data_IF_865830638698
#
_entry.id   IF_865830638698
#
_cell.length_a   1.000
_cell.length_b   1.000
_cell.length_c   1.000
_cell.angle_alpha   90.00
_cell.angle_beta   90.00
_cell.angle_gamma   90.00
#
_symmetry.space_group_name_H-M   'P 1'
#
loop_
_entity.id
_entity.type
_entity.pdbx_description
1 polymer ?
#
# COMPACT_ATOMS: atom_id res chain seq x y z
N UNK A 1 -26.88 -37.08 4.78
CA UNK A 1 -27.21 -35.61 4.19
C UNK A 1 -25.99 -35.00 3.57
N UNK A 2 -25.31 -34.97 2.61
CA UNK A 2 -24.03 -34.63 2.47
C UNK A 2 -24.09 -33.16 2.04
N UNK A 3 -23.03 -32.41 2.63
CA UNK A 3 -22.99 -31.27 2.91
C UNK A 3 -21.96 -30.65 1.58
N UNK A 4 -23.21 -30.49 0.21
CA UNK A 4 -21.87 -29.45 -0.95
C UNK A 4 -21.24 -28.37 -0.59
N UNK A 5 -19.66 -28.36 -0.35
CA UNK A 5 -18.88 -27.33 -0.32
C UNK A 5 -19.34 -26.40 -1.73
N UNK A 6 -19.86 -25.39 -1.32
CA UNK A 6 -20.68 -24.80 -2.86
C UNK A 6 -18.77 -24.18 -3.13
N UNK A 7 -17.75 -24.72 -4.24
CA UNK A 7 -17.16 -24.26 -4.86
C UNK A 7 -17.23 -23.13 -5.42
N UNK A 8 -17.46 -21.80 -4.73
CA UNK A 8 -18.23 -20.67 -5.61
C UNK A 8 -16.94 -20.02 -6.31
N UNK A 9 -16.59 -20.26 -7.51
CA UNK A 9 -16.54 -19.25 -8.57
C UNK A 9 -15.43 -17.97 -9.00
N UNK A 10 -14.25 -19.34 -8.89
CA UNK A 10 -13.10 -18.57 -9.37
C UNK A 10 -12.80 -17.41 -10.23
N UNK A 11 -14.22 -17.74 -11.16
CA UNK A 11 -14.21 -16.59 -12.57
C UNK A 11 -15.38 -15.33 -12.12
N UNK A 12 -15.60 -14.90 -11.14
CA UNK A 12 -16.04 -13.87 -11.05
C UNK A 12 -14.85 -12.56 -11.61
N UNK A 13 -15.13 -11.90 -12.84
CA UNK A 13 -14.08 -10.76 -12.41
C UNK A 13 -14.14 -10.17 -11.13
N UNK A 14 -13.48 -10.30 -10.33
CA UNK A 14 -12.95 -9.52 -9.20
C UNK A 14 -13.64 -8.00 -8.93
N UNK A 15 -14.82 -7.86 -8.70
CA UNK A 15 -15.33 -6.43 -9.05
C UNK A 15 -14.54 -5.38 -8.14
N UNK A 16 -13.75 -4.77 -9.03
CA UNK A 16 -12.53 -3.85 -8.68
C UNK A 16 -12.92 -2.39 -7.20
N UNK A 17 -12.17 -3.64 -6.26
CA UNK A 17 -12.32 -3.15 -5.07
C UNK A 17 -11.13 -1.85 -5.37
N UNK A 18 -11.60 -0.77 -5.75
CA UNK A 18 -10.43 0.42 -6.08
C UNK A 18 -9.61 0.34 -5.41
N UNK A 19 -8.42 0.27 -5.79
CA UNK A 19 -7.16 0.15 -4.90
C UNK A 19 -6.86 1.53 -4.51
N UNK A 20 -6.99 1.12 -2.68
CA UNK A 20 -7.06 2.29 -1.87
C UNK A 20 -6.01 2.93 -1.82
N UNK A 21 -5.25 4.17 -1.65
CA UNK A 21 -4.24 5.13 -2.06
C UNK A 21 -3.91 5.31 -0.29
N UNK A 22 -2.77 5.51 -0.15
CA UNK A 22 -2.15 5.64 0.97
C UNK A 22 -2.73 6.80 2.33
N UNK A 23 -2.68 7.66 0.53
CA UNK A 23 -3.69 9.09 0.94
C UNK A 23 -4.48 9.26 1.40
N UNK A 24 -5.60 8.19 1.56
CA UNK A 24 -6.55 8.28 1.99
C UNK A 24 -6.48 8.00 3.83
N UNK A 25 -5.67 7.98 4.02
CA UNK A 25 -5.64 7.80 5.27
C UNK A 25 -4.11 8.76 6.26
N UNK A 26 -4.61 10.07 5.47
CA UNK A 26 -3.39 10.99 5.71
C UNK A 26 -3.49 11.82 7.20
N UNK A 27 -2.55 11.69 7.58
CA UNK A 27 -2.26 12.42 9.35
C UNK A 27 -3.07 11.04 10.36
N UNK A 28 -2.80 9.92 9.48
CA UNK A 28 -2.97 8.75 10.82
C UNK A 28 -2.10 8.03 10.69
N UNK A 29 -1.67 7.74 12.19
CA UNK A 29 -0.51 6.84 12.50
C UNK A 29 -0.99 5.31 12.50
N UNK A 30 -0.08 4.81 11.92
CA UNK A 30 0.06 3.18 11.75
C UNK A 30 1.04 2.40 11.38
N UNK A 31 0.86 0.96 11.45
CA UNK A 31 2.69 0.12 11.89
C UNK A 31 2.08 -0.98 10.55
N UNK A 32 2.95 -0.93 9.95
CA UNK A 32 3.37 -1.82 8.63
C UNK A 32 3.55 -3.35 9.14
N UNK A 33 3.12 -4.60 8.56
CA UNK A 33 2.99 -5.26 8.62
C UNK A 33 3.59 -6.60 8.08
N UNK A 34 3.64 -5.99 6.21
CA UNK A 34 3.91 -6.87 5.71
C UNK A 34 3.98 -5.22 4.36
N UNK A 35 4.88 -5.65 3.17
CA UNK A 35 5.35 -4.93 1.70
C UNK A 35 4.93 -5.84 1.05
N UNK A 36 4.13 -5.63 -0.21
CA UNK A 36 4.36 -6.74 -1.20
C UNK A 36 3.92 -5.99 -2.37
N UNK A 37 4.00 -6.76 -3.32
CA UNK A 37 3.32 -6.49 -4.80
C UNK A 37 2.38 -6.37 -5.12
N UNK A 38 1.44 -6.13 -5.73
CA UNK A 38 0.15 -6.70 -7.06
C UNK A 38 0.41 -6.25 -8.22
N UNK A 39 -0.01 -7.35 -9.14
CA UNK A 39 -0.44 -6.53 -10.31
C UNK A 39 -1.76 -6.39 -11.06
N UNK A 40 -2.02 -5.50 -11.35
CA UNK A 40 -2.98 -4.85 -11.47
C UNK A 40 -3.79 -3.99 -13.17
N UNK A 41 -4.88 -3.58 -13.13
CA UNK A 41 -5.44 -2.82 -14.45
C UNK A 41 -4.53 -0.83 -14.12
N UNK A 42 -3.52 -1.15 -14.90
CA UNK A 42 -3.28 0.98 -15.18
C UNK A 42 -4.26 1.76 -14.44
N UNK A 43 -3.59 2.63 -13.52
CA UNK A 43 -4.96 3.78 -13.84
C UNK A 43 -4.49 4.98 -14.83
N UNK A 44 -5.27 5.75 -15.15
CA UNK A 44 -4.80 6.62 -16.35
C UNK A 44 -3.77 8.04 -16.09
N UNK A 45 -3.45 7.07 -14.69
CA UNK A 45 -1.82 8.33 -14.39
C UNK A 45 -0.61 6.99 -14.46
N UNK A 46 -0.83 6.05 -14.48
CA UNK A 46 0.05 5.04 -14.70
C UNK A 46 0.98 5.53 -16.47
N UNK A 47 2.24 5.62 -16.12
CA UNK A 47 3.37 5.93 -17.18
C UNK A 47 3.50 4.88 -17.66
N UNK A 48 2.96 4.70 -19.36
CA UNK A 48 2.86 4.06 -20.39
C UNK A 48 4.60 2.76 -20.38
N UNK A 49 5.69 3.20 -19.63
CA UNK A 49 6.57 2.38 -19.58
C UNK A 49 6.34 1.32 -18.58
N UNK A 50 5.62 1.72 -17.64
CA UNK A 50 5.10 0.39 -16.29
C UNK A 50 4.18 -0.28 -16.75
N UNK A 51 3.36 -0.37 -17.92
CA UNK A 51 2.51 -1.21 -18.58
C UNK A 51 3.11 -2.75 -19.33
N UNK A 52 3.12 -3.82 -18.45
CA UNK A 52 3.18 -4.69 -19.24
C UNK A 52 2.70 -5.28 -20.56
N UNK A 53 3.54 -6.25 -21.13
CA UNK A 53 3.07 -6.89 -22.69
C UNK A 53 1.17 -7.11 -22.37
N UNK A 54 1.46 -7.29 -21.39
CA UNK A 54 -0.32 -8.04 -20.78
C UNK A 54 -1.24 -6.91 -20.44
N UNK A 55 -0.52 -6.06 -20.53
CA UNK A 55 -1.36 -4.98 -20.32
C UNK A 55 -1.83 -4.33 -18.66
N UNK A 56 -0.81 -4.94 -17.84
CA UNK A 56 -0.86 -4.91 -16.39
C UNK A 56 0.31 -3.68 -15.80
N UNK A 57 0.02 -3.25 -14.52
CA UNK A 57 0.99 -2.92 -13.86
C UNK A 57 1.37 -3.41 -12.42
N UNK A 58 2.68 -3.27 -12.56
CA UNK A 58 2.57 -3.58 -10.46
C UNK A 58 2.88 -2.60 -10.34
N UNK A 59 2.03 -2.59 -8.51
CA UNK A 59 1.57 -1.65 -7.52
C UNK A 59 2.27 -2.37 -6.07
N UNK A 60 2.97 -1.11 -5.69
CA UNK A 60 3.20 -1.44 -4.37
C UNK A 60 2.33 -1.11 -3.09
N UNK A 61 2.29 -2.16 -2.26
CA UNK A 61 1.05 -2.35 -1.46
C UNK A 61 1.78 -2.42 0.17
N UNK A 62 1.41 -1.52 0.96
CA UNK A 62 2.12 -2.16 2.25
C UNK A 62 0.28 -2.77 2.93
N UNK A 63 0.48 -3.46 3.75
CA UNK A 63 -0.20 -3.96 4.44
C UNK A 63 0.25 -3.53 5.92
N UNK A 64 -1.25 -2.82 6.53
CA UNK A 64 -0.97 -1.76 8.14
C UNK A 64 -2.00 -2.94 9.40
N UNK A 65 -1.14 -3.12 10.72
CA UNK A 65 -2.00 -3.54 11.73
C UNK A 65 -3.36 -2.62 12.30
N UNK A 66 -3.34 -1.82 12.05
CA UNK A 66 -4.61 -0.92 12.22
C UNK A 66 -5.16 -1.48 10.75
N UNK A 67 -6.97 -1.10 10.90
CA UNK A 67 -7.90 -0.94 9.91
C UNK A 67 -8.60 0.73 9.91
N UNK A 68 -8.94 1.42 9.04
CA UNK A 68 -9.13 2.42 9.30
C UNK A 68 -10.45 2.28 7.82
N UNK A 69 -11.55 2.91 8.30
CA UNK A 69 -13.09 2.75 7.92
C UNK A 69 -13.00 4.03 6.58
N UNK A 70 -12.65 3.60 5.75
CA UNK A 70 -12.78 4.26 4.29
C UNK A 70 -14.16 3.97 3.51
N UNK A 71 -15.04 4.74 3.14
CA UNK A 71 -16.19 4.78 2.50
C UNK A 71 -17.16 3.24 2.81
N UNK A 72 -17.13 3.73 4.16
CA UNK A 72 -17.97 2.59 5.04
C UNK A 72 -17.49 0.72 5.20
N UNK A 73 -15.99 1.25 4.22
CA UNK A 73 -15.45 -0.46 4.54
C UNK A 73 -14.07 -0.23 5.69
N UNK A 74 -13.47 -1.33 6.25
CA UNK A 74 -12.83 -1.23 6.89
C UNK A 74 -11.47 -2.12 5.81
N UNK A 75 -10.62 -1.04 5.89
CA UNK A 75 -9.43 -1.53 4.91
C UNK A 75 -8.20 -1.08 5.78
N UNK A 76 -7.14 -2.39 5.71
CA UNK A 76 -5.59 -2.46 5.95
C UNK A 76 -4.76 -2.72 5.11
N UNK A 77 -5.07 -2.34 3.82
CA UNK A 77 -4.19 -2.57 3.00
C UNK A 77 -3.80 -1.14 1.54
N UNK A 78 -2.52 -0.75 1.50
CA UNK A 78 -3.01 0.65 1.08
C UNK A 78 -1.90 0.44 -0.18
N UNK A 79 -1.96 1.05 -1.17
CA UNK A 79 -1.57 1.66 -2.36
C UNK A 79 -0.32 2.77 -2.11
N UNK A 80 0.98 2.10 -2.17
CA UNK A 80 2.07 3.24 -1.59
C UNK A 80 2.57 3.75 -3.14
N UNK A 81 3.10 5.22 -2.60
CA UNK A 81 4.70 5.33 -3.33
C UNK A 81 5.80 4.60 -3.42
N UNK A 82 6.68 4.86 -4.60
CA UNK A 82 7.71 4.15 -4.07
C UNK A 82 8.78 4.96 -3.34
N UNK A 83 8.15 6.50 -3.35
CA UNK A 83 9.08 6.90 -2.35
C UNK A 83 8.84 6.13 -0.64
N UNK A 84 7.10 5.61 -0.45
CA UNK A 84 7.24 5.12 0.72
C UNK A 84 8.30 4.09 0.89
N UNK A 85 8.03 2.92 -0.37
CA UNK A 85 9.14 1.67 -0.55
C UNK A 85 10.32 1.76 -0.24
N UNK A 86 10.64 3.12 -0.66
CA UNK A 86 12.13 3.37 -0.16
C UNK A 86 12.57 3.54 0.83
N UNK A 87 11.76 4.18 1.89
CA UNK A 87 11.36 4.61 3.10
C UNK A 87 11.82 3.44 3.65
N UNK A 88 11.11 1.94 3.70
CA UNK A 88 10.92 1.20 3.96
C UNK A 88 12.02 0.38 3.85
N UNK A 89 12.78 0.16 2.57
CA UNK A 89 13.70 -0.66 2.15
C UNK A 89 15.21 0.43 2.81
N UNK A 90 15.38 1.57 3.85
CA UNK A 90 15.75 1.76 4.17
C UNK A 90 16.73 0.66 5.57
N UNK A 91 15.56 -0.45 6.02
CA UNK A 91 15.92 -0.49 7.42
C UNK A 91 16.24 -1.81 6.72
N UNK A 92 17.22 -2.24 7.63
CA UNK A 92 18.29 -3.45 7.05
C UNK A 92 17.29 -4.88 7.28
N UNK A 93 17.89 -5.71 6.53
CA UNK A 93 16.76 -6.89 7.11
C UNK A 93 15.20 -6.75 6.96
N UNK A 94 14.60 -5.80 6.39
CA UNK A 94 12.96 -5.43 6.59
C UNK A 94 12.31 -6.26 6.02
N UNK A 95 12.64 -7.01 4.91
CA UNK A 95 12.31 -8.43 4.17
C UNK A 95 11.88 -9.66 5.64
N UNK A 96 12.31 -9.89 5.95
CA UNK A 96 12.83 -10.86 7.02
C UNK A 96 12.64 -10.50 8.06
N UNK A 97 12.34 -9.51 8.81
CA UNK A 97 11.84 -8.58 10.09
C UNK A 97 10.41 -8.65 10.07
N UNK A 98 9.55 -8.31 8.53
CA UNK A 98 8.47 -7.96 8.20
C UNK A 98 7.33 -9.96 8.20
N UNK A 99 8.64 -10.64 7.67
CA UNK A 99 8.10 -11.91 7.71
C UNK A 99 7.84 -13.00 9.20
N UNK A 100 8.99 -12.41 9.81
CA UNK A 100 8.61 -12.85 11.23
C UNK A 100 8.04 -12.26 11.88
N UNK A 101 7.10 -10.97 11.65
CA UNK A 101 6.06 -10.66 12.57
C UNK A 101 6.55 -9.43 13.34
N UNK A 102 7.20 -8.84 12.87
CA UNK A 102 7.70 -7.54 13.61
C UNK A 102 6.80 -6.56 12.41
N UNK A 103 7.01 -5.33 12.92
CA UNK A 103 5.82 -4.19 12.48
C UNK A 103 6.94 -3.23 11.98
N UNK A 104 6.94 -2.11 11.08
CA UNK A 104 7.45 -1.27 10.97
C UNK A 104 6.93 -0.06 11.28
N UNK A 105 7.40 1.05 12.34
CA UNK A 105 6.33 2.13 13.15
C UNK A 105 6.66 1.94 14.14
N UNK A 106 5.90 3.02 14.77
CA UNK A 106 5.37 3.77 14.23
C UNK A 106 5.20 4.80 13.27
N UNK A 107 4.74 5.07 12.16
CA UNK A 107 4.68 6.11 11.28
C UNK A 107 3.35 6.95 11.42
N UNK A 108 3.05 8.12 10.85
CA UNK A 108 2.10 8.97 10.55
C UNK A 108 2.39 8.79 8.70
N UNK A 109 1.09 8.68 8.33
CA UNK A 109 1.04 9.25 6.71
C UNK A 109 1.39 10.53 6.60
N UNK A 110 2.33 11.21 5.72
CA UNK A 110 2.02 12.13 5.44
C UNK A 110 2.18 12.79 3.75
N UNK A 111 2.54 14.11 3.72
CA UNK A 111 3.63 14.98 2.38
C UNK A 111 4.59 15.56 2.69
N UNK A 112 5.72 15.49 1.95
CA UNK A 112 6.87 15.98 2.00
C UNK A 112 7.07 17.07 1.06
N UNK A 113 7.48 17.75 0.69
CA UNK A 113 8.31 18.68 -0.84
C UNK A 113 9.47 18.04 -1.45
N UNK A 114 9.27 18.11 -2.25
CA UNK A 114 10.61 17.33 -3.06
C UNK A 114 12.00 18.18 -3.29
N UNK A 115 13.09 18.47 -2.68
CA UNK A 115 13.80 19.41 -2.68
C UNK A 115 14.64 19.10 -4.30
N UNK A 116 14.32 18.19 -5.33
CA UNK A 116 13.90 18.40 -6.40
C UNK A 116 13.31 18.82 -7.61
N UNK A 117 12.06 18.96 -7.28
CA UNK A 117 10.90 18.67 -8.41
C UNK A 117 10.08 19.80 -7.44
N UNK A 118 10.25 20.37 -6.40
CA UNK A 118 9.44 21.18 -5.72
C UNK A 118 8.09 20.66 -5.54
N UNK A 119 7.46 19.00 -6.09
CA UNK A 119 6.23 18.93 -6.05
C UNK A 119 5.98 17.92 -4.08
N UNK A 120 5.13 18.09 -4.16
CA UNK A 120 5.07 17.53 -2.83
C UNK A 120 4.38 15.67 -3.28
N UNK A 121 4.91 15.24 -2.27
CA UNK A 121 5.01 13.75 -2.40
C UNK A 121 4.24 12.88 -1.43
N UNK A 122 3.67 11.32 -1.42
CA UNK A 122 3.38 11.03 0.23
C UNK A 122 4.66 10.60 0.73
N UNK A 123 4.78 10.19 2.05
CA UNK A 123 5.95 9.80 2.63
C UNK A 123 5.25 9.11 3.56
N UNK A 124 5.94 8.31 4.59
CA UNK A 124 5.89 8.27 6.34
C UNK A 124 7.15 8.82 6.92
N UNK A 125 6.46 9.65 7.90
CA UNK A 125 6.46 10.64 9.12
C UNK A 125 6.96 9.85 10.54
N UNK A 126 8.03 9.94 11.10
CA UNK A 126 8.86 9.33 12.06
C UNK A 126 8.73 10.15 13.38
N UNK A 127 8.21 9.97 14.73
CA UNK A 127 8.85 10.39 15.52
C UNK A 127 9.94 11.00 15.58
N UNK A 128 9.75 12.51 15.53
CA UNK A 128 11.22 13.71 15.86
C UNK A 128 10.72 14.16 14.47
N UNK A 129 10.21 13.45 13.56
CA UNK A 129 10.13 14.44 12.05
C UNK A 129 9.39 15.71 12.09
N UNK A 130 9.39 17.01 11.75
CA UNK A 130 8.73 17.92 11.47
C UNK A 130 7.41 17.38 10.89
N UNK A 131 6.26 18.12 11.09
CA UNK A 131 4.60 17.37 10.89
C UNK A 131 4.57 15.98 11.46
N UNK A 132 5.21 15.33 11.91
CA UNK A 132 5.03 14.51 12.42
C UNK A 132 3.55 14.20 13.58
#
# INVERSE_FOLDING_TARGET
>A
TQTQINLGDYNKPQEQTKAVGIGKISGKKLNIKNLRTNRGKPSPYTPKGAIGEDGLTEYNIIDTVESFEINNQKISSFFVTPAIVQQIKRVPDYQTELASGKVFGPCKVGQKKSARTGANYWCLLFPGEEEY
#
